data_IF_230207557580
#
_entry.id   IF_230207557580
#
_cell.length_a   1.000
_cell.length_b   1.000
_cell.length_c   1.000
_cell.angle_alpha   90.00
_cell.angle_beta   90.00
_cell.angle_gamma   90.00
#
_symmetry.space_group_name_H-M   'P 1'
#
loop_
_entity.id
_entity.type
_entity.pdbx_description
1 polymer ?
#
# COMPACT_ATOMS: atom_id res chain seq x y z
N UNK A 1 17.45 10.44 3.44
CA UNK A 1 16.10 10.77 4.49
C UNK A 1 14.98 11.01 3.15
N UNK A 2 13.95 11.94 3.35
CA UNK A 2 12.64 11.95 3.18
C UNK A 2 12.64 11.74 1.63
N UNK A 3 13.38 12.08 0.51
CA UNK A 3 13.12 12.06 -0.51
C UNK A 3 12.79 10.20 -1.39
N UNK A 4 13.03 10.08 -1.13
CA UNK A 4 13.45 7.75 -1.37
C UNK A 4 12.98 7.06 -0.05
N UNK A 5 12.66 7.60 1.06
CA UNK A 5 11.93 7.21 1.64
C UNK A 5 10.36 7.74 1.57
N UNK A 6 10.77 8.29 0.61
CA UNK A 6 9.00 8.66 0.45
C UNK A 6 8.63 8.38 -0.78
N UNK A 7 9.75 7.08 -1.61
CA UNK A 7 9.16 6.44 -2.23
C UNK A 7 8.89 5.02 -2.10
N UNK A 8 9.93 4.46 -0.57
CA UNK A 8 9.64 3.59 0.08
C UNK A 8 8.01 4.07 0.71
N UNK A 9 7.49 4.94 0.92
CA UNK A 9 6.03 5.42 1.72
C UNK A 9 5.44 5.50 0.77
N UNK A 10 5.47 5.50 -0.67
CA UNK A 10 4.59 5.19 -1.73
C UNK A 10 4.69 4.34 -2.69
N UNK A 11 5.58 3.63 -2.33
CA UNK A 11 5.12 2.42 -2.91
C UNK A 11 4.56 1.38 -1.72
N UNK A 12 5.06 1.39 -0.54
CA UNK A 12 4.25 0.81 0.65
C UNK A 12 2.88 1.98 1.25
N UNK A 13 3.05 2.67 0.61
CA UNK A 13 1.71 3.54 0.93
C UNK A 13 0.85 3.40 -0.56
N UNK A 14 1.28 3.53 -1.94
CA UNK A 14 0.21 2.69 -2.68
C UNK A 14 -0.06 1.79 -2.28
N UNK A 15 0.76 0.60 -2.23
CA UNK A 15 0.54 -0.81 -1.43
C UNK A 15 -0.94 -0.58 -0.44
N UNK A 16 -0.06 0.25 0.66
CA UNK A 16 -0.91 0.84 2.23
C UNK A 16 -2.29 1.45 1.34
N UNK A 17 -2.64 2.40 0.27
CA UNK A 17 -3.60 2.96 -0.01
C UNK A 17 -4.36 2.16 -0.35
N UNK A 18 -3.91 1.12 -1.16
CA UNK A 18 -4.60 0.00 -1.43
C UNK A 18 -5.26 -0.93 -0.65
N UNK A 19 -4.51 -1.01 0.64
CA UNK A 19 -4.90 -1.52 1.85
C UNK A 19 -5.83 -0.93 2.29
N UNK A 20 -5.70 0.50 2.45
CA UNK A 20 -6.78 1.12 3.17
C UNK A 20 -8.39 1.36 2.72
N UNK A 21 -8.34 1.32 1.26
CA UNK A 21 -9.79 1.57 0.96
C UNK A 21 -9.92 0.71 -0.26
N UNK A 22 -11.11 -0.19 -0.42
CA UNK A 22 -11.96 -0.50 -1.17
C UNK A 22 -13.15 -1.58 -1.54
N UNK A 23 -13.77 -1.69 -2.13
CA UNK A 23 -15.01 -2.60 -1.94
C UNK A 23 -16.26 -3.22 -3.08
N UNK A 24 -16.12 -3.21 -3.96
CA UNK A 24 -17.15 -4.09 -5.30
C UNK A 24 -16.70 -4.84 -6.37
N UNK A 25 -18.19 -4.87 -7.12
CA UNK A 25 -18.19 -6.16 -8.12
C UNK A 25 -17.47 -6.10 -9.45
N UNK A 26 -16.12 -6.58 -10.14
CA UNK A 26 -15.93 -7.21 -11.43
C UNK A 26 -17.32 -7.34 -11.95
N UNK A 27 -17.06 -7.71 -13.57
CA UNK A 27 -16.02 -7.47 -13.90
C UNK A 27 -16.00 -6.35 -15.43
N UNK A 28 -15.07 -5.62 -15.40
CA UNK A 28 -14.15 -5.51 -16.47
C UNK A 28 -12.83 -6.21 -16.20
N UNK A 29 -12.23 -6.87 -17.72
CA UNK A 29 -11.35 -7.31 -17.78
C UNK A 29 -9.70 -7.10 -17.08
N UNK A 30 -10.01 -8.00 -15.79
CA UNK A 30 -9.17 -7.27 -15.04
C UNK A 30 -7.29 -7.52 -14.78
N UNK A 31 -6.83 -7.19 -16.27
CA UNK A 31 -5.30 -7.50 -15.90
C UNK A 31 -4.85 -6.60 -17.40
N UNK A 32 -6.28 -6.54 -18.41
CA UNK A 32 -5.57 -5.68 -19.65
C UNK A 32 -4.72 -4.39 -19.51
N UNK A 33 -4.54 -4.13 -18.14
CA UNK A 33 -3.45 -3.01 -18.00
C UNK A 33 -1.83 -4.04 -17.98
N UNK A 34 -1.87 -5.02 -17.99
CA UNK A 34 -0.77 -5.99 -18.34
C UNK A 34 0.44 -6.46 -19.60
N UNK A 35 -0.57 -5.51 -20.67
CA UNK A 35 -0.22 -5.78 -21.87
C UNK A 35 0.36 -4.21 -22.29
N UNK A 36 0.25 -3.49 -21.63
CA UNK A 36 0.70 -2.31 -22.12
C UNK A 36 1.93 -1.96 -20.79
N UNK A 37 2.67 -2.55 -19.99
CA UNK A 37 3.42 -2.34 -18.76
C UNK A 37 4.44 -3.61 -19.56
N UNK A 38 5.56 -3.17 -19.41
CA UNK A 38 7.22 -3.96 -19.56
C UNK A 38 7.31 -4.91 -18.15
N UNK A 39 7.73 -5.86 -18.27
CA UNK A 39 8.19 -6.66 -17.20
C UNK A 39 9.09 -6.19 -15.95
N UNK A 40 9.56 -5.01 -16.00
CA UNK A 40 10.29 -4.40 -15.05
C UNK A 40 9.72 -3.21 -14.26
N UNK A 41 8.06 -3.41 -14.41
CA UNK A 41 7.30 -2.45 -13.07
C UNK A 41 7.63 -2.91 -12.00
N UNK A 42 7.52 -1.91 -11.18
CA UNK A 42 7.77 -2.17 -9.66
C UNK A 42 6.50 -2.38 -9.07
N UNK A 43 5.15 -1.82 -9.49
CA UNK A 43 4.37 -2.67 -8.67
C UNK A 43 2.96 -2.07 -9.05
N UNK A 44 1.87 -2.35 -9.28
CA UNK A 44 0.57 -1.99 -9.94
C UNK A 44 -0.39 -2.29 -8.76
N UNK A 45 -1.27 -1.17 -8.83
CA UNK A 45 -2.21 -1.64 -8.12
C UNK A 45 -3.64 -1.26 -8.79
N UNK A 46 -4.97 -2.14 -8.91
CA UNK A 46 -5.96 -2.18 -9.47
C UNK A 46 -7.00 -2.62 -8.70
N UNK A 47 -7.60 -1.11 -8.69
CA UNK A 47 -9.19 -1.29 -8.25
C UNK A 47 -10.18 -1.91 -8.97
N UNK A 48 -11.11 -2.54 -8.99
CA UNK A 48 -11.93 -3.35 -9.47
C UNK A 48 -13.77 -2.80 -8.68
N UNK A 49 -14.14 -2.32 -9.41
CA UNK A 49 -15.38 -1.48 -9.08
C UNK A 49 -14.99 -0.44 -7.80
N UNK A 50 -15.34 0.64 -8.88
CA UNK A 50 -15.03 2.39 -8.06
C UNK A 50 -16.93 2.46 -7.59
N UNK A 51 -17.69 1.73 -8.42
CA UNK A 51 -19.05 2.64 -7.91
C UNK A 51 -19.55 2.12 -6.07
N UNK A 52 -19.55 0.91 -6.29
CA UNK A 52 -20.46 0.12 -4.93
C UNK A 52 -19.28 0.04 -3.79
N UNK A 53 -17.76 0.39 -4.01
CA UNK A 53 -16.91 0.61 -3.12
C UNK A 53 -17.24 2.05 -2.73
N UNK A 54 -18.06 2.99 -3.07
CA UNK A 54 -18.20 4.10 -2.05
C UNK A 54 -19.61 3.77 -1.78
N UNK A 55 -20.30 2.78 -1.55
CA UNK A 55 -21.39 2.38 -1.52
C UNK A 55 -21.47 1.54 -0.23
N UNK A 56 -20.63 0.80 -0.04
CA UNK A 56 -20.54 -0.19 0.73
C UNK A 56 -19.14 -0.44 1.84
N UNK A 57 -18.26 0.31 1.13
CA UNK A 57 -16.92 0.71 1.81
C UNK A 57 -17.54 1.24 4.06
N UNK A 58 -18.28 2.29 3.43
CA UNK A 58 -18.72 3.40 4.64
C UNK A 58 -19.92 2.20 5.92
N UNK A 59 -19.79 1.41 5.05
CA UNK A 59 -21.15 0.85 5.96
C UNK A 59 -19.89 -0.35 6.57
N UNK A 60 -19.13 -0.48 6.35
CA UNK A 60 -18.15 -1.60 6.86
C UNK A 60 -17.60 -1.14 8.54
N UNK A 61 -17.13 -2.21 8.97
CA UNK A 61 -16.69 -1.90 10.26
C UNK A 61 -15.71 -1.19 10.13
N UNK A 62 -14.66 -1.21 9.62
CA UNK A 62 -13.49 -0.06 8.97
C UNK A 62 -13.83 0.88 8.82
N UNK A 63 -14.93 1.28 7.46
CA UNK A 63 -15.32 2.40 7.28
C UNK A 63 -15.84 3.25 8.62
N UNK A 64 -16.82 2.60 9.40
CA UNK A 64 -17.39 3.43 10.52
C UNK A 64 -16.39 3.89 11.30
N UNK A 65 -14.85 2.47 11.52
CA UNK A 65 -14.07 3.27 12.44
C UNK A 65 -12.73 4.30 11.68
N UNK A 66 -12.68 4.36 10.18
CA UNK A 66 -12.42 5.60 9.69
C UNK A 66 -13.20 6.89 9.13
N UNK A 67 -14.31 7.01 9.65
CA UNK A 67 -15.11 7.82 9.28
C UNK A 67 -14.79 8.93 9.81
N UNK A 68 -14.83 10.01 9.33
CA UNK A 68 -14.43 11.69 9.86
C UNK A 68 -15.21 12.19 11.72
N UNK A 69 -16.98 11.46 11.69
CA UNK A 69 -17.36 11.49 12.79
C UNK A 69 -16.28 10.91 14.22
N UNK A 70 -15.75 9.29 13.98
CA UNK A 70 -15.26 7.89 14.63
C UNK A 70 -13.89 9.11 14.94
N UNK A 71 -13.22 9.45 13.59
CA UNK A 71 -11.84 10.30 13.57
C UNK A 71 -11.32 11.19 14.43
N UNK A 72 -12.66 11.75 14.01
CA UNK A 72 -12.64 13.66 14.71
C UNK A 72 -13.05 12.84 16.36
N UNK A 73 -13.61 12.16 17.08
CA UNK A 73 -13.80 12.03 17.99
C UNK A 73 -12.51 11.37 18.83
N UNK A 74 -11.47 10.47 18.05
CA UNK A 74 -11.07 10.01 18.72
C UNK A 74 -9.77 11.24 18.34
N UNK A 75 -9.38 11.55 17.88
CA UNK A 75 -8.21 12.79 17.08
C UNK A 75 -8.85 14.21 18.49
N UNK A 76 -9.47 14.52 18.29
CA UNK A 76 -10.22 15.77 18.99
C UNK A 76 -10.31 15.36 20.42
N UNK A 77 -10.42 14.66 20.62
CA UNK A 77 -10.25 13.56 21.95
C UNK A 77 -8.73 13.77 22.72
N UNK A 78 -7.89 12.95 21.92
CA UNK A 78 -6.03 12.90 21.57
C UNK A 78 -5.88 14.45 21.93
N UNK A 79 -6.05 15.27 21.94
CA UNK A 79 -6.12 16.98 21.74
C UNK A 79 -4.79 17.24 20.66
N UNK A 80 -5.39 16.39 19.41
CA UNK A 80 -4.58 16.77 18.30
C UNK A 80 -4.91 18.57 17.69
N UNK A 81 -4.37 18.94 17.60
CA UNK A 81 -4.74 20.46 17.22
C UNK A 81 -5.40 20.62 16.36
N UNK A 82 -6.17 21.53 15.82
CA UNK A 82 -7.45 21.60 14.36
C UNK A 82 -6.45 21.70 13.53
N UNK A 83 -5.19 21.77 13.15
CA UNK A 83 -4.31 21.73 12.36
C UNK A 83 -4.22 20.10 11.49
N UNK A 84 -4.45 19.61 12.84
CA UNK A 84 -3.77 17.59 12.16
C UNK A 84 -5.13 17.04 12.13
N UNK A 85 -6.15 17.69 12.83
CA UNK A 85 -8.00 17.56 12.18
C UNK A 85 -8.32 17.69 10.74
N UNK A 86 -7.63 19.34 10.35
CA UNK A 86 -7.83 19.21 8.64
C UNK A 86 -7.01 18.43 8.04
N UNK A 87 -5.76 18.34 8.61
CA UNK A 87 -4.45 17.46 7.65
C UNK A 87 -5.77 16.48 7.31
N UNK A 88 -6.12 15.49 8.25
CA UNK A 88 -6.93 14.28 8.03
C UNK A 88 -8.15 14.69 7.16
N UNK A 89 -9.02 15.75 7.19
CA UNK A 89 -10.23 16.21 6.59
C UNK A 89 -10.00 16.72 4.96
N UNK A 90 -8.94 17.34 4.81
CA UNK A 90 -8.31 17.34 3.97
C UNK A 90 -7.83 16.20 2.63
N UNK A 91 -7.58 15.26 3.36
CA UNK A 91 -7.32 13.70 2.51
C UNK A 91 -8.42 13.17 2.47
N UNK A 92 -9.35 12.73 3.42
CA UNK A 92 -10.23 12.21 3.33
C UNK A 92 -11.11 12.86 2.25
N UNK A 93 -11.83 14.07 2.35
CA UNK A 93 -12.68 14.90 1.52
C UNK A 93 -11.92 14.65 0.48
N UNK A 94 -10.49 14.72 -0.32
CA UNK A 94 -9.94 14.41 -1.21
C UNK A 94 -10.13 12.88 -1.79
N UNK A 95 -10.38 12.26 -1.54
CA UNK A 95 -10.24 10.87 -1.56
C UNK A 95 -11.62 10.22 -1.52
N UNK A 96 -12.52 10.84 -0.73
CA UNK A 96 -14.28 10.81 -1.02
C UNK A 96 -14.55 11.46 -2.19
N UNK A 97 -14.46 12.47 -2.32
CA UNK A 97 -14.64 13.40 -3.46
C UNK A 97 -13.96 12.66 -5.05
N UNK A 98 -12.71 11.82 -4.74
CA UNK A 98 -12.45 11.72 -5.87
C UNK A 98 -13.54 9.95 -6.18
N UNK A 99 -13.53 9.32 -4.85
CA UNK A 99 -14.80 8.13 -5.15
C UNK A 99 -15.70 8.54 -5.46
N UNK A 100 -16.87 9.75 -4.91
CA UNK A 100 -18.17 10.06 -5.38
C UNK A 100 -18.47 10.58 -6.58
N UNK A 101 -17.32 11.35 -7.11
CA UNK A 101 -17.51 12.14 -8.37
C UNK A 101 -17.62 11.71 -9.46
N UNK A 102 -19.13 11.96 -10.05
CA UNK A 102 -19.84 11.29 -11.35
C UNK A 102 -19.09 11.45 -12.32
N UNK A 103 -18.12 12.03 -12.74
CA UNK A 103 -17.34 12.55 -13.62
C UNK A 103 -16.04 11.74 -13.47
N UNK A 104 -15.73 11.24 -12.46
CA UNK A 104 -14.46 10.91 -12.33
C UNK A 104 -14.83 9.04 -12.77
N UNK A 105 -16.08 8.70 -12.40
CA UNK A 105 -16.41 7.37 -13.10
C UNK A 105 -16.79 7.61 -14.38
N UNK A 106 -17.24 8.47 -15.30
CA UNK A 106 -17.26 8.73 -16.61
C UNK A 106 -15.85 8.91 -17.52
N UNK A 107 -14.62 8.97 -16.31
CA UNK A 107 -13.55 8.73 -17.32
C UNK A 107 -12.85 7.44 -17.25
N UNK A 108 -12.78 6.86 -15.93
CA UNK A 108 -12.55 5.66 -15.18
C UNK A 108 -13.11 4.12 -15.51
N UNK A 109 -14.72 4.71 -15.81
CA UNK A 109 -15.59 3.67 -15.60
C UNK A 109 -15.63 3.20 -14.21
N UNK A 110 -15.36 1.68 -14.13
CA UNK A 110 -15.41 1.27 -13.03
C UNK A 110 -14.03 0.25 -12.92
N UNK A 111 -12.79 0.70 -13.25
CA UNK A 111 -11.86 0.50 -12.99
C UNK A 111 -11.05 1.56 -12.69
N UNK A 112 -9.83 1.44 -12.03
CA UNK A 112 -8.79 2.37 -12.19
C UNK A 112 -7.70 1.13 -11.99
N UNK A 113 -6.63 1.83 -13.06
CA UNK A 113 -4.84 0.99 -12.20
C UNK A 113 -4.35 2.08 -12.30
N UNK A 114 -3.11 1.83 -10.89
CA UNK A 114 -1.75 2.84 -10.96
C UNK A 114 -0.80 2.04 -11.07
N UNK A 115 0.21 1.89 -11.87
CA UNK A 115 1.41 1.27 -12.42
C UNK A 115 2.14 2.36 -11.83
N UNK A 116 3.59 1.90 -11.34
CA UNK A 116 4.89 2.44 -11.19
C UNK A 116 5.88 1.91 -12.02
N UNK A 117 6.08 2.77 -13.23
CA UNK A 117 7.34 2.14 -13.98
C UNK A 117 8.79 2.32 -13.25
N UNK A 118 9.83 1.50 -13.55
CA UNK A 118 10.98 2.33 -12.76
C UNK A 118 11.47 3.81 -13.34
N UNK A 119 12.11 4.70 -12.59
CA UNK A 119 12.27 5.87 -12.60
C UNK A 119 13.71 5.96 -13.25
N UNK A 120 14.14 6.78 -14.39
CA UNK A 120 15.91 7.18 -14.20
C UNK A 120 16.17 7.45 -13.13
N UNK A 121 17.05 6.74 -12.67
CA UNK A 121 17.79 7.14 -11.35
C UNK A 121 18.72 7.98 -11.11
N UNK A 122 19.16 8.72 -12.05
CA UNK A 122 20.02 9.78 -12.19
C UNK A 122 18.92 11.51 -12.45
N UNK A 123 17.61 11.40 -12.66
CA UNK A 123 16.73 11.68 -12.60
C UNK A 123 16.46 12.20 -11.09
N UNK A 124 15.54 11.01 -11.07
CA UNK A 124 15.17 10.61 -9.34
C UNK A 124 16.64 11.15 -8.23
N UNK A 125 17.76 11.36 -8.68
CA UNK A 125 18.35 11.70 -7.34
C UNK A 125 18.37 13.49 -7.45
N UNK A 126 17.94 14.13 -8.36
CA UNK A 126 17.78 15.29 -9.09
C UNK A 126 16.63 15.97 -8.25
N UNK A 127 15.94 15.69 -8.81
CA UNK A 127 14.25 15.91 -8.96
C UNK A 127 12.95 14.75 -8.21
N UNK A 128 13.42 13.93 -7.33
CA UNK A 128 12.50 12.85 -7.14
C UNK A 128 11.05 12.93 -7.20
N UNK A 129 10.48 14.14 -6.71
CA UNK A 129 9.13 14.58 -6.78
C UNK A 129 8.66 14.40 -8.33
N UNK A 130 9.14 15.08 -9.24
CA UNK A 130 8.66 14.90 -10.68
C UNK A 130 9.08 13.73 -11.45
N UNK A 131 10.44 13.04 -10.98
CA UNK A 131 10.65 11.60 -11.71
C UNK A 131 9.57 10.45 -11.16
N UNK A 132 8.80 10.74 -9.65
CA UNK A 132 7.88 10.28 -9.34
C UNK A 132 6.93 10.02 -10.46
N UNK A 133 6.24 11.38 -9.79
CA UNK A 133 5.04 11.61 -11.22
C UNK A 133 4.77 11.94 -12.34
N UNK A 134 6.41 11.07 -13.29
CA UNK A 134 6.70 10.76 -14.54
C UNK A 134 6.18 9.16 -14.70
N UNK A 135 6.85 8.14 -13.15
CA UNK A 135 6.74 7.43 -13.42
C UNK A 135 5.58 6.65 -13.17
N UNK A 136 4.40 7.21 -12.58
CA UNK A 136 3.21 6.99 -12.78
C UNK A 136 2.74 6.88 -13.74
N UNK A 137 1.85 5.78 -14.33
CA UNK A 137 0.92 5.49 -15.31
C UNK A 137 -0.33 5.00 -14.66
N UNK A 138 -1.47 5.49 -15.43
CA UNK A 138 -2.60 5.50 -14.49
C UNK A 138 -3.78 4.84 -16.05
N UNK A 139 -4.12 3.69 -16.15
CA UNK A 139 -5.76 3.13 -16.52
C UNK A 139 -6.94 3.17 -15.87
N UNK A 140 -7.54 3.48 -16.92
CA UNK A 140 -9.33 3.02 -15.67
C UNK A 140 -10.15 2.27 -17.63
N UNK A 141 -10.60 1.33 -18.08
CA UNK A 141 -11.80 1.28 -18.86
C UNK A 141 -12.96 2.28 -19.36
N UNK A 142 -13.42 3.12 -19.82
CA UNK A 142 -14.50 3.86 -20.10
C UNK A 142 -15.24 3.18 -21.14
N UNK A 143 -16.67 3.69 -21.35
CA UNK A 143 -17.97 3.34 -21.91
C UNK A 143 -18.21 5.00 -22.60
N UNK A 144 -17.83 6.16 -22.40
CA UNK A 144 -18.00 7.27 -23.04
C UNK A 144 -17.30 7.65 -23.78
N UNK A 145 -18.12 8.43 -25.25
CA UNK A 145 -17.08 9.25 -25.82
C UNK A 145 -16.59 10.32 -25.14
N UNK A 146 -15.35 10.09 -25.49
CA UNK A 146 -14.28 11.51 -25.26
C UNK A 146 -13.93 11.53 -23.93
N UNK A 147 -13.58 10.59 -23.10
CA UNK A 147 -13.42 10.60 -21.57
C UNK A 147 -12.25 11.62 -21.42
N UNK A 148 -11.19 11.59 -21.71
CA UNK A 148 -10.50 12.60 -22.28
C UNK A 148 -10.87 14.77 -21.64
N UNK A 149 -11.29 14.54 -22.91
CA UNK A 149 -12.57 16.36 -22.43
C UNK A 149 -13.39 15.70 -21.17
N UNK A 150 -14.08 14.69 -20.57
CA UNK A 150 -14.24 14.72 -19.20
C UNK A 150 -13.29 14.81 -18.21
N UNK A 151 -11.80 13.94 -18.47
CA UNK A 151 -10.88 14.72 -17.27
C UNK A 151 -10.71 15.55 -17.22
N UNK A 152 -10.64 16.44 -18.47
CA UNK A 152 -10.14 17.60 -18.54
C UNK A 152 -10.99 18.56 -17.64
N UNK A 153 -12.59 18.24 -17.68
CA UNK A 153 -13.72 18.95 -17.26
C UNK A 153 -13.79 18.84 -15.67
N UNK A 154 -13.36 17.53 -15.20
CA UNK A 154 -13.00 17.10 -13.64
C UNK A 154 -11.69 17.75 -13.22
N UNK A 155 -10.62 17.71 -13.69
CA UNK A 155 -9.54 18.85 -13.04
C UNK A 155 -9.96 19.91 -13.54
N UNK A 156 -10.99 20.77 -13.67
CA UNK A 156 -11.36 21.98 -13.96
C UNK A 156 -10.66 22.71 -15.10
N UNK A 157 -9.74 21.84 -15.85
CA UNK A 157 -8.89 22.87 -16.62
C UNK A 157 -8.86 23.48 -17.82
N UNK A 158 -8.36 24.44 -17.56
CA UNK A 158 -8.84 25.56 -19.00
C UNK A 158 -8.26 25.65 -20.04
N UNK A 159 -6.92 25.01 -20.26
CA UNK A 159 -6.00 24.60 -21.47
C UNK A 159 -6.18 22.92 -21.64
N UNK A 160 -6.63 23.00 -22.94
CA UNK A 160 -6.78 21.29 -23.57
C UNK A 160 -5.91 21.75 -24.34
N UNK A 161 -5.29 21.01 -25.04
CA UNK A 161 -4.18 21.16 -26.35
C UNK A 161 -4.01 19.08 -27.08
N UNK A 162 -3.94 19.16 -28.15
CA UNK A 162 -3.37 18.10 -29.12
C UNK A 162 -1.79 17.87 -29.01
N UNK A 163 -1.29 16.98 -28.49
CA UNK A 163 0.80 16.84 -29.08
C UNK A 163 0.62 15.82 -29.48
N UNK A 164 1.15 15.95 -30.70
CA UNK A 164 1.84 14.76 -31.59
C UNK A 164 3.30 13.94 -30.99
N UNK A 165 3.15 13.23 -29.77
CA UNK A 165 5.08 12.43 -29.58
C UNK A 165 4.84 11.14 -29.84
N UNK A 166 6.19 11.34 -30.93
CA UNK A 166 6.63 10.14 -31.60
C UNK A 166 5.69 9.55 -32.61
N UNK A 167 5.13 10.71 -33.11
CA UNK A 167 3.69 10.09 -34.19
C UNK A 167 2.20 9.63 -33.29
N UNK A 168 2.42 9.69 -31.95
CA UNK A 168 1.26 9.08 -31.47
C UNK A 168 0.78 10.66 -30.88
N UNK A 169 -0.69 11.18 -31.51
CA UNK A 169 -1.27 11.88 -31.07
C UNK A 169 -2.15 11.75 -29.41
N UNK A 170 -1.64 12.70 -28.47
CA UNK A 170 -2.16 12.65 -27.08
C UNK A 170 -2.64 14.23 -26.77
N UNK A 171 -3.44 14.22 -25.81
CA UNK A 171 -4.32 15.12 -25.21
C UNK A 171 -3.52 15.66 -23.85
N UNK A 172 -2.96 16.93 -24.21
CA UNK A 172 -2.31 17.63 -22.84
C UNK A 172 -3.28 18.26 -22.14
N UNK A 173 -3.12 18.33 -20.84
CA UNK A 173 -4.58 18.88 -20.03
C UNK A 173 -3.41 19.23 -19.05
N UNK A 174 -3.95 20.79 -18.46
CA UNK A 174 -3.15 20.96 -17.43
C UNK A 174 -3.98 21.16 -16.19
N UNK A 175 -3.63 20.63 -15.57
CA UNK A 175 -3.77 20.53 -14.10
C UNK A 175 -3.65 21.49 -12.92
N UNK A 176 -2.62 22.11 -12.90
CA UNK A 176 -2.44 23.29 -12.26
C UNK A 176 -1.77 24.19 -13.18
N UNK A 177 -0.88 25.08 -12.50
CA UNK A 177 -0.25 26.03 -12.67
C UNK A 177 1.27 25.44 -13.61
N UNK A 178 1.70 24.46 -12.85
CA UNK A 178 2.67 23.15 -13.42
C UNK A 178 2.94 22.38 -13.69
N UNK A 179 1.61 21.18 -13.08
CA UNK A 179 1.68 20.26 -13.74
C UNK A 179 0.88 19.42 -14.82
N UNK A 180 1.40 19.49 -15.64
CA UNK A 180 0.58 18.87 -17.02
C UNK A 180 0.20 17.20 -16.93
N UNK A 181 -0.78 16.45 -17.21
CA UNK A 181 -1.03 15.68 -17.49
C UNK A 181 -1.68 15.27 -18.94
N UNK A 182 -1.05 13.91 -19.66
CA UNK A 182 -0.89 13.80 -20.86
C UNK A 182 -1.90 12.60 -21.07
N UNK A 183 -2.76 12.64 -21.68
CA UNK A 183 -3.89 11.25 -21.94
C UNK A 183 -3.69 10.89 -23.62
N UNK A 184 -4.69 9.39 -23.72
CA UNK A 184 -5.01 9.04 -24.87
C UNK A 184 -5.87 7.88 -24.54
N UNK A 185 -6.78 7.78 -25.17
CA UNK A 185 -7.92 7.09 -25.10
C UNK A 185 -7.96 6.64 -26.66
N UNK A 186 -8.34 5.10 -26.60
CA UNK A 186 -8.48 3.99 -27.97
C UNK A 186 -8.89 2.88 -27.57
N UNK A 187 -10.21 2.26 -28.38
CA UNK A 187 -11.06 1.19 -27.94
C UNK A 187 -11.62 1.43 -26.36
N UNK A 188 -12.22 1.73 -25.87
CA UNK A 188 -12.53 2.11 -24.66
C UNK A 188 -11.22 1.82 -23.53
N UNK A 189 -10.32 1.79 -23.55
CA UNK A 189 -9.25 2.17 -22.33
C UNK A 189 -8.56 3.52 -22.39
N UNK A 190 -8.22 3.99 -21.58
CA UNK A 190 -7.86 5.26 -21.02
C UNK A 190 -6.33 5.49 -20.31
N UNK A 191 -5.41 6.38 -21.03
CA UNK A 191 -4.17 5.99 -20.32
C UNK A 191 -3.52 7.23 -20.07
N UNK A 192 -3.29 7.87 -19.29
CA UNK A 192 -2.69 9.12 -18.15
C UNK A 192 -1.29 8.73 -18.01
N UNK A 193 -0.68 9.67 -18.25
CA UNK A 193 0.61 9.99 -17.39
C UNK A 193 1.14 11.30 -17.46
N UNK A 194 2.43 11.49 -16.51
CA UNK A 194 3.03 13.10 -16.61
C UNK A 194 4.04 13.06 -17.25
N UNK A 195 4.32 11.84 -18.34
CA UNK A 195 5.22 11.48 -18.80
C UNK A 195 4.63 10.96 -20.38
N UNK A 196 4.99 11.64 -21.35
CA UNK A 196 4.14 11.55 -22.83
C UNK A 196 4.77 10.37 -23.07
N UNK A 197 5.96 10.36 -23.44
CA UNK A 197 7.02 9.08 -23.66
C UNK A 197 6.61 8.02 -23.00
N UNK A 198 5.62 8.09 -21.75
CA UNK A 198 5.63 6.49 -20.99
C UNK A 198 4.43 6.11 -21.46
N UNK A 199 3.39 7.09 -22.10
CA UNK A 199 2.21 6.16 -22.82
C UNK A 199 2.53 5.86 -24.33
N UNK A 200 3.55 6.55 -24.98
CA UNK A 200 4.12 5.78 -25.99
C UNK A 200 4.85 4.65 -26.08
N UNK A 201 5.70 4.22 -24.74
CA UNK A 201 5.94 2.80 -24.97
C UNK A 201 4.71 2.07 -24.64
N UNK A 202 4.19 2.09 -23.61
CA UNK A 202 3.29 1.91 -23.08
C UNK A 202 2.16 0.94 -24.52
N UNK A 203 1.66 1.82 -24.82
CA UNK A 203 1.75 1.22 -26.95
C UNK A 203 2.33 0.62 -27.58
N UNK A 204 3.59 1.10 -27.83
CA UNK A 204 4.71 0.13 -28.34
C UNK A 204 4.67 -1.27 -27.28
N UNK A 205 5.03 -1.44 -26.27
CA UNK A 205 4.52 -2.69 -25.80
C UNK A 205 3.54 -3.73 -25.91
N UNK A 206 2.22 -3.40 -25.99
CA UNK A 206 1.25 -3.66 -26.66
C UNK A 206 1.31 -4.50 -27.97
N UNK A 207 1.92 -3.22 -28.78
CA UNK A 207 1.97 -4.01 -30.77
C UNK A 207 2.84 -5.09 -30.30
N UNK A 208 4.14 -5.04 -29.29
CA UNK A 208 5.49 -6.20 -29.58
C UNK A 208 4.76 -7.63 -28.79
N UNK A 209 3.64 -7.47 -28.05
CA UNK A 209 2.98 -8.72 -27.63
C UNK A 209 3.53 -9.42 -26.60
N UNK A 210 4.79 -9.13 -25.86
CA UNK A 210 5.46 -9.26 -25.00
C UNK A 210 5.55 -8.28 -23.85
N UNK A 211 5.75 -8.70 -22.22
CA UNK A 211 5.33 -7.83 -21.14
C UNK A 211 4.90 -8.32 -19.96
N UNK A 212 4.29 -7.47 -19.01
CA UNK A 212 4.56 -7.55 -17.69
C UNK A 212 3.17 -8.40 -17.73
N UNK A 213 2.15 -9.08 -18.95
CA UNK A 213 1.18 -10.32 -18.60
C UNK A 213 2.15 -11.69 -18.86
N UNK A 214 3.68 -11.60 -19.49
CA UNK A 214 3.78 -12.74 -19.85
C UNK A 214 4.90 -13.34 -18.51
N UNK A 215 5.45 -11.92 -17.87
CA UNK A 215 6.61 -12.10 -16.79
C UNK A 215 5.99 -13.48 -15.43
N UNK A 216 6.95 -14.27 -15.73
CA UNK A 216 6.49 -15.42 -14.50
C UNK A 216 6.34 -15.08 -13.30
N UNK A 217 6.57 -14.26 -12.42
CA UNK A 217 6.12 -13.77 -11.38
C UNK A 217 4.59 -12.80 -11.12
N UNK A 218 4.36 -12.47 -12.18
CA UNK A 218 3.12 -11.67 -12.54
C UNK A 218 1.81 -12.49 -12.98
N UNK A 219 2.28 -13.99 -13.97
CA UNK A 219 1.29 -14.87 -13.88
C UNK A 219 1.42 -15.71 -12.60
N UNK A 220 2.34 -15.74 -11.40
CA UNK A 220 2.01 -16.59 -10.88
C UNK A 220 0.99 -15.72 -9.80
N UNK A 221 0.86 -14.33 -9.83
CA UNK A 221 0.13 -13.15 -9.20
C UNK A 221 -1.32 -13.55 -9.31
N UNK A 222 -1.41 -13.70 -11.27
CA UNK A 222 -2.76 -13.93 -11.60
C UNK A 222 -3.69 -15.08 -11.25
N UNK A 223 -2.43 -16.31 -11.20
CA UNK A 223 -3.22 -17.72 -10.41
C UNK A 223 -3.42 -17.25 -9.21
N UNK A 224 -2.54 -16.58 -8.53
CA UNK A 224 -2.72 -16.65 -7.30
C UNK A 224 -4.49 -15.82 -7.12
N UNK A 225 -4.43 -14.65 -7.45
CA UNK A 225 -5.97 -13.91 -7.72
C UNK A 225 -6.97 -14.26 -8.30
N UNK A 226 -6.82 -15.07 -9.06
CA UNK A 226 -7.97 -16.04 -9.83
C UNK A 226 -8.13 -17.47 -8.74
N UNK A 227 -7.33 -17.99 -7.96
CA UNK A 227 -7.72 -18.93 -7.10
C UNK A 227 -8.52 -18.28 -5.64
N UNK A 228 -8.44 -17.36 -5.57
CA UNK A 228 -8.56 -16.57 -3.95
C UNK A 228 -10.16 -15.82 -4.82
N UNK A 229 -10.23 -15.57 -5.87
CA UNK A 229 -11.73 -15.00 -6.71
C UNK A 229 -12.89 -15.67 -6.50
N UNK A 230 -12.44 -17.01 -6.39
CA UNK A 230 -12.96 -18.25 -7.31
C UNK A 230 -14.47 -17.95 -7.73
N UNK A 231 -15.41 -17.44 -6.28
CA UNK A 231 -16.27 -17.27 -6.28
C UNK A 231 -17.21 -16.32 -5.28
N UNK A 232 -15.64 -14.89 -5.29
CA UNK A 232 -15.88 -13.91 -4.16
C UNK A 232 -15.71 -12.69 -5.52
N UNK A 233 -16.68 -11.64 -4.49
CA UNK A 233 -16.34 -10.13 -5.08
C UNK A 233 -15.03 -9.93 -4.91
N UNK A 234 -14.08 -9.30 -6.22
CA UNK A 234 -12.47 -8.81 -6.29
C UNK A 234 -12.67 -7.49 -5.78
N UNK A 235 -12.24 -6.91 -5.21
CA UNK A 235 -12.13 -4.91 -4.88
C UNK A 235 -10.71 -4.66 -5.12
N UNK A 236 -9.46 -5.42 -4.93
CA UNK A 236 -8.20 -5.06 -5.42
C UNK A 236 -7.29 -6.22 -5.73
N UNK A 237 -6.36 -5.97 -6.46
CA UNK A 237 -5.65 -6.70 -6.83
C UNK A 237 -4.27 -5.80 -6.66
N UNK A 238 -3.49 -6.49 -6.19
CA UNK A 238 -1.68 -5.37 -6.34
C UNK A 238 -0.82 -6.52 -6.12
N UNK A 239 0.31 -6.05 -6.79
CA UNK A 239 1.26 -6.62 -7.47
C UNK A 239 2.88 -5.77 -7.11
N UNK A 240 3.83 -6.20 -6.59
CA UNK A 240 4.98 -5.73 -6.52
C UNK A 240 6.45 -6.64 -6.87
N UNK A 241 6.69 -5.69 -7.89
CA UNK A 241 8.29 -6.43 -8.07
C UNK A 241 9.61 -6.31 -7.18
N UNK A 242 9.85 -6.79 -6.26
CA UNK A 242 10.91 -6.86 -5.33
C UNK A 242 12.05 -6.94 -5.78
N UNK A 243 12.26 -7.68 -6.59
CA UNK A 243 13.34 -8.11 -7.20
C UNK A 243 14.05 -6.72 -8.21
N UNK A 244 13.11 -5.81 -8.81
CA UNK A 244 13.66 -4.50 -9.40
C UNK A 244 13.33 -3.39 -8.29
N UNK A 245 12.71 -3.27 -7.25
CA UNK A 245 12.53 -2.57 -6.42
C UNK A 245 13.88 -2.78 -5.53
N UNK A 246 14.59 -3.75 -5.35
CA UNK A 246 15.95 -3.78 -4.41
C UNK A 246 16.89 -3.38 -5.29
N UNK A 247 17.11 -3.25 -6.79
CA UNK A 247 18.10 -2.94 -7.40
C UNK A 247 17.26 -1.21 -7.00
N UNK A 248 16.99 -0.69 -7.63
CA UNK A 248 16.57 0.86 -7.23
C UNK A 248 17.12 1.03 -5.81
N UNK A 249 16.88 0.61 -4.76
CA UNK A 249 17.29 0.49 -2.99
C UNK A 249 18.73 0.23 -3.25
N UNK A 250 19.08 -0.49 -3.98
CA UNK A 250 21.03 -0.88 -4.48
C UNK A 250 21.83 0.24 -4.66
N UNK A 251 20.64 0.96 -5.38
CA UNK A 251 21.73 2.21 -6.72
C UNK A 251 21.79 3.74 -5.84
N UNK A 252 20.69 3.39 -5.09
CA UNK A 252 20.64 4.76 -4.37
C UNK A 252 21.98 5.08 -3.29
N UNK A 253 21.74 6.19 -3.51
CA UNK A 253 23.17 7.18 -2.78
C UNK A 253 23.22 7.47 -1.16
N UNK A 254 21.54 7.07 -0.19
CA UNK A 254 21.65 7.15 1.10
C UNK A 254 21.56 5.49 1.66
N UNK A 255 22.40 5.90 2.61
CA UNK A 255 23.08 4.27 3.07
C UNK A 255 21.78 3.63 3.42
N UNK A 256 20.77 4.28 3.97
CA UNK A 256 19.53 3.74 4.43
C UNK A 256 18.28 2.88 3.78
N UNK A 257 18.37 3.30 2.32
CA UNK A 257 17.77 2.47 1.45
C UNK A 257 18.72 1.58 0.67
N UNK A 258 20.11 1.45 0.67
CA UNK A 258 20.17 0.38 0.26
C UNK A 258 20.59 -0.93 1.26
N UNK A 259 20.45 -0.26 2.74
CA UNK A 259 20.32 -0.99 3.62
C UNK A 259 18.82 -1.95 3.86
N UNK A 260 17.42 -1.04 3.31
CA UNK A 260 16.25 -1.53 3.14
C UNK A 260 16.44 -2.87 2.01
N UNK A 261 17.63 -2.38 1.03
CA UNK A 261 17.75 -3.29 -0.04
C UNK A 261 18.81 -4.72 0.33
N UNK A 262 19.39 -4.72 0.98
CA UNK A 262 19.58 -6.15 1.81
C UNK A 262 18.32 -6.72 2.64
N UNK A 263 17.37 -6.24 3.29
CA UNK A 263 16.75 -6.43 3.83
C UNK A 263 15.44 -7.40 2.44
N UNK A 264 15.80 -6.78 1.34
CA UNK A 264 14.55 -7.29 0.68
C UNK A 264 15.40 -8.09 -0.15
N UNK A 265 16.65 -8.93 -0.01
CA UNK A 265 17.26 -9.50 -0.47
C UNK A 265 16.22 -10.85 -0.80
N UNK A 266 16.57 -11.88 -1.63
CA UNK A 266 15.67 -13.16 -1.62
C UNK A 266 14.36 -12.91 -1.74
N UNK A 267 13.64 -11.89 -1.54
CA UNK A 267 12.15 -12.40 -2.13
C UNK A 267 12.52 -11.58 -3.62
N UNK A 268 11.19 -12.03 -4.14
CA UNK A 268 11.26 -12.20 -5.89
C UNK A 268 10.11 -10.83 -5.64
N UNK A 269 8.69 -11.59 -5.69
CA UNK A 269 7.51 -9.90 -5.79
C UNK A 269 6.46 -10.47 -4.41
N UNK A 270 5.71 -9.95 -4.53
CA UNK A 270 4.35 -9.58 -3.30
C UNK A 270 3.25 -9.64 -4.90
N UNK A 271 2.27 -10.42 -4.52
CA UNK A 271 0.95 -10.23 -4.80
C UNK A 271 -0.59 -10.12 -3.80
N UNK A 272 -1.06 -9.42 -3.44
CA UNK A 272 -2.23 -8.98 -2.63
C UNK A 272 -3.63 -9.05 -3.96
N UNK A 273 -4.64 -9.83 -2.67
CA UNK A 273 -6.14 -9.69 -3.59
C UNK A 273 -7.00 -8.84 -2.54
N UNK A 274 -7.60 -8.41 -2.36
CA UNK A 274 -9.00 -7.89 -1.75
C UNK A 274 -9.97 -8.60 -2.22
N UNK A 275 -10.88 -9.57 -1.41
CA UNK A 275 -12.10 -9.92 -1.88
C UNK A 275 -13.24 -10.02 -0.64
N UNK A 276 -14.50 -9.82 -1.06
CA UNK A 276 -15.93 -10.10 0.11
C UNK A 276 -15.95 -10.91 0.23
N UNK A 277 -15.94 -11.53 1.67
CA UNK A 277 -16.43 -12.80 2.30
C UNK A 277 -17.52 -12.48 3.54
N UNK A 278 -18.52 -12.88 2.81
CA UNK A 278 -19.77 -12.46 3.40
C UNK A 278 -20.10 -10.81 4.14
N UNK A 279 -20.38 -10.81 5.29
CA UNK A 279 -20.42 -8.85 5.83
C UNK A 279 -18.72 -8.98 5.68
N UNK A 280 -17.58 -9.60 5.69
CA UNK A 280 -16.37 -9.10 5.91
C UNK A 280 -15.36 -8.59 5.01
N UNK A 281 -14.35 -8.52 5.06
CA UNK A 281 -13.29 -8.20 4.02
C UNK A 281 -11.77 -9.01 4.31
N UNK A 282 -11.99 -10.00 3.21
CA UNK A 282 -10.69 -10.77 3.29
C UNK A 282 -9.45 -9.82 2.30
N UNK A 283 -8.42 -9.38 2.98
CA UNK A 283 -7.00 -9.24 2.42
C UNK A 283 -6.07 -10.27 1.94
N UNK A 284 -5.95 -11.45 1.35
CA UNK A 284 -5.09 -12.02 1.10
C UNK A 284 -3.62 -11.97 0.27
N UNK A 285 -2.52 -11.85 0.84
CA UNK A 285 -1.04 -11.47 0.60
C UNK A 285 -0.20 -12.98 0.50
N UNK A 286 -0.07 -13.20 -0.92
CA UNK A 286 0.93 -14.17 -1.64
C UNK A 286 2.79 -12.99 -1.53
N UNK A 287 3.61 -14.10 -1.10
CA UNK A 287 5.63 -13.60 -1.03
C UNK A 287 5.11 -15.14 -2.00
N UNK A 288 6.46 -14.52 -2.82
CA UNK A 288 7.61 -15.68 -3.57
C UNK A 288 8.50 -14.70 -3.25
N UNK A 289 9.52 -15.96 -3.14
CA UNK A 289 11.08 -15.80 -2.23
C UNK A 289 12.03 -16.80 -1.89
N UNK A 290 13.48 -16.75 -2.28
CA UNK A 290 13.57 -18.00 -2.13
C UNK A 290 14.39 -18.03 -0.69
N UNK A 291 13.93 -18.68 0.24
CA UNK A 291 14.18 -18.79 2.01
C UNK A 291 16.37 -18.73 1.30
N UNK A 292 16.77 -19.40 0.78
CA UNK A 292 18.48 -19.54 1.48
C UNK A 292 19.02 -18.12 0.91
N UNK A 293 18.46 -17.54 0.15
CA UNK A 293 18.95 -15.88 -0.38
C UNK A 293 18.33 -15.05 0.33
N UNK A 294 17.56 -14.91 1.60
CA UNK A 294 16.56 -13.76 2.40
C UNK A 294 17.53 -13.94 3.43
N UNK A 295 17.25 -12.77 3.89
CA UNK A 295 18.61 -12.04 4.56
C UNK A 295 18.65 -13.00 5.97
N UNK A 296 19.89 -12.82 6.56
CA UNK A 296 19.88 -13.44 7.45
C UNK A 296 19.01 -13.71 8.57
N UNK A 297 19.01 -12.53 9.10
CA UNK A 297 18.07 -12.22 10.23
C UNK A 297 16.33 -12.09 9.93
N UNK A 298 16.19 -11.95 8.91
CA UNK A 298 14.42 -12.55 7.88
C UNK A 298 14.67 -14.01 8.05
N UNK A 299 15.51 -14.84 7.61
CA UNK A 299 15.63 -15.89 7.88
C UNK A 299 15.08 -16.60 9.19
N UNK A 300 15.27 -16.20 9.90
CA UNK A 300 15.80 -16.52 11.49
C UNK A 300 14.40 -15.71 12.00
N UNK A 301 13.57 -14.66 11.78
CA UNK A 301 12.08 -14.21 12.02
C UNK A 301 11.60 -15.55 11.57
N UNK A 302 11.75 -15.92 10.43
CA UNK A 302 10.97 -17.07 9.76
C UNK A 302 11.35 -18.09 10.06
N UNK A 303 12.17 -19.27 10.91
CA UNK A 303 12.34 -19.93 11.53
C UNK A 303 11.29 -19.98 12.94
N UNK A 304 11.26 -18.89 13.21
CA UNK A 304 10.99 -18.49 15.02
C UNK A 304 9.37 -18.87 14.94
N UNK A 305 8.56 -19.30 13.34
CA UNK A 305 7.16 -18.81 13.78
C UNK A 305 6.14 -19.58 14.12
N UNK A 306 5.57 -18.81 14.52
CA UNK A 306 4.02 -20.01 14.94
C UNK A 306 2.71 -19.81 13.96
N UNK A 307 2.62 -21.12 14.21
CA UNK A 307 1.55 -21.35 13.24
C UNK A 307 0.33 -20.82 13.47
N UNK A 308 0.22 -21.13 14.92
CA UNK A 308 -1.20 -21.10 15.54
C UNK A 308 -1.25 -19.54 16.73
N UNK A 309 -2.04 -19.05 16.30
CA UNK A 309 -2.94 -17.69 17.11
C UNK A 309 -3.41 -18.21 18.49
N UNK A 310 -2.58 -17.96 19.67
CA UNK A 310 -3.18 -18.66 20.98
C UNK A 310 -4.02 -16.96 21.46
N UNK A 311 -3.75 -16.03 21.02
CA UNK A 311 -4.51 -14.91 21.51
C UNK A 311 -6.01 -14.15 20.71
N UNK A 312 -6.43 -15.27 20.00
CA UNK A 312 -7.85 -15.38 19.76
C UNK A 312 -8.88 -15.01 21.18
N UNK A 313 -8.07 -15.71 22.06
CA UNK A 313 -8.85 -15.63 23.58
C UNK A 313 -8.81 -14.48 23.99
N UNK A 314 -8.12 -13.19 23.23
CA UNK A 314 -8.25 -12.18 24.28
C UNK A 314 -9.35 -11.10 23.43
N UNK A 315 -9.98 -11.85 22.14
CA UNK A 315 -11.04 -10.66 21.73
C UNK A 315 -12.49 -11.12 22.69
N UNK A 316 -13.13 -9.91 22.26
CA UNK A 316 -14.37 -9.34 22.69
C UNK A 316 -15.08 -8.77 21.69
N UNK A 317 -16.54 -9.16 22.44
CA UNK A 317 -17.86 -8.16 21.22
C UNK A 317 -17.41 -6.57 21.36
N UNK A 318 -16.39 -6.39 21.90
CA UNK A 318 -16.16 -4.78 21.93
C UNK A 318 -14.95 -4.71 21.42
N UNK A 319 -14.10 -5.40 20.49
CA UNK A 319 -12.54 -5.66 19.97
C UNK A 319 -12.54 -4.84 18.83
N UNK A 320 -12.44 -3.63 18.66
CA UNK A 320 -12.72 -2.66 17.23
C UNK A 320 -11.57 -3.18 16.55
N UNK A 321 -9.98 -3.25 16.76
CA UNK A 321 -9.17 -4.04 16.07
C UNK A 321 -7.95 -4.94 16.80
N UNK A 322 -8.10 -5.96 16.01
CA UNK A 322 -7.09 -7.07 16.46
C UNK A 322 -5.60 -6.88 15.62
N UNK A 323 -4.37 -6.41 16.13
CA UNK A 323 -3.00 -7.01 14.96
C UNK A 323 -2.62 -8.51 16.03
N UNK A 324 -1.94 -9.25 15.40
CA UNK A 324 -1.26 -10.05 15.91
C UNK A 324 -0.04 -10.66 14.57
N UNK A 325 1.12 -10.81 15.85
CA UNK A 325 2.34 -10.96 14.86
C UNK A 325 2.80 -12.31 14.87
N UNK A 326 3.33 -13.75 14.30
CA UNK A 326 3.82 -14.55 15.15
C UNK A 326 5.73 -14.64 14.47
N UNK A 327 6.46 -13.90 14.15
CA UNK A 327 7.48 -13.77 13.85
C UNK A 327 7.98 -12.35 14.73
N UNK A 328 8.17 -12.79 16.06
CA UNK A 328 9.47 -12.24 16.93
C UNK A 328 10.25 -12.77 17.25
N UNK A 329 11.36 -12.19 17.14
CA UNK A 329 13.02 -13.44 17.84
C UNK A 329 13.14 -12.07 18.91
N UNK A 330 13.35 -13.05 20.19
CA UNK A 330 14.12 -12.42 21.00
C UNK A 330 15.40 -11.93 21.24
N UNK A 331 16.56 -12.47 20.04
CA UNK A 331 17.57 -11.55 19.71
C UNK A 331 17.07 -10.03 19.10
N UNK A 332 16.11 -10.01 18.23
CA UNK A 332 16.05 -8.89 18.22
C UNK A 332 15.35 -7.73 18.99
N UNK A 333 14.45 -8.50 20.19
CA UNK A 333 14.07 -8.03 21.22
C UNK A 333 14.86 -7.30 22.33
N UNK A 334 15.90 -8.12 22.38
CA UNK A 334 17.22 -7.83 23.48
C UNK A 334 18.14 -6.42 22.65
N UNK A 335 18.30 -6.58 20.98
CA UNK A 335 18.92 -6.03 20.41
C UNK A 335 18.38 -4.51 20.23
N UNK A 336 16.75 -4.20 20.01
CA UNK A 336 16.11 -3.26 19.85
C UNK A 336 15.83 -2.48 21.56
N UNK A 337 16.28 -3.33 22.53
CA UNK A 337 16.01 -2.65 23.93
C UNK A 337 17.74 -2.01 24.26
N UNK A 338 18.39 -2.70 24.01
CA UNK A 338 20.39 -2.64 24.12
C UNK A 338 20.91 -1.16 22.73
N UNK A 339 20.30 -1.26 22.19
CA UNK A 339 20.67 -0.33 20.99
C UNK A 339 19.79 1.04 21.36
N UNK A 340 18.98 1.06 22.12
CA UNK A 340 18.41 2.72 22.63
C UNK A 340 19.54 3.15 23.42
N UNK A 341 19.64 2.45 24.26
CA UNK A 341 21.06 3.40 25.32
C UNK A 341 21.29 2.04 26.05
N UNK A 342 23.09 1.76 26.39
CA UNK A 342 23.27 0.62 27.31
C UNK A 342 22.86 0.84 29.00
N UNK A 343 23.36 2.71 29.35
CA UNK A 343 22.81 2.75 30.59
C UNK A 343 21.05 2.32 30.89
N UNK A 344 19.96 2.46 29.99
CA UNK A 344 18.81 2.60 30.07
C UNK A 344 18.66 0.55 30.41
N UNK A 345 19.03 0.30 29.02
CA UNK A 345 19.33 -1.44 29.19
C UNK A 345 19.28 -1.81 31.03
N UNK A 346 20.41 -1.56 31.19
CA UNK A 346 21.11 -1.60 33.02
C UNK A 346 19.88 -1.09 34.17
N UNK A 347 19.64 -0.02 33.51
CA UNK A 347 18.30 0.70 34.62
C UNK A 347 17.17 -0.30 34.63
N UNK A 348 16.58 -1.01 33.12
CA UNK A 348 15.45 -1.87 33.09
C UNK A 348 15.86 -3.37 33.94
N UNK A 349 17.26 -3.79 33.49
CA UNK A 349 17.86 -4.51 34.33
C UNK A 349 17.61 -4.57 35.42
N UNK A 350 18.08 -3.95 36.27
CA UNK A 350 18.12 -3.45 37.63
C UNK A 350 16.86 -3.25 38.36
N UNK A 351 15.85 -2.62 37.56
CA UNK A 351 14.53 -2.43 37.86
C UNK A 351 13.96 -4.45 37.83
N UNK A 352 13.80 -4.69 36.64
CA UNK A 352 13.54 -6.58 36.27
C UNK A 352 13.94 -7.20 37.69
N UNK A 353 15.46 -7.03 37.74
CA UNK A 353 15.69 -7.55 39.22
C UNK A 353 14.99 -7.41 40.37
N UNK A 354 14.35 -6.30 40.64
CA UNK A 354 14.32 -6.00 42.00
C UNK A 354 12.56 -6.25 42.21
N UNK A 355 11.74 -6.08 40.89
CA UNK A 355 10.56 -6.03 40.99
C UNK A 355 9.95 -7.39 40.54
N UNK A 356 11.29 -8.12 39.88
CA UNK A 356 10.52 -9.86 39.55
C UNK A 356 11.30 -11.25 39.87
N UNK A 357 12.47 -10.52 40.44
CA UNK A 357 13.40 -11.14 40.86
C UNK A 357 14.52 -11.90 40.20
N UNK A 358 14.59 -12.01 38.65
CA UNK A 358 15.09 -12.60 37.65
C UNK A 358 15.70 -11.54 36.87
N UNK A 359 16.74 -11.83 36.05
CA UNK A 359 17.37 -10.58 35.06
C UNK A 359 16.11 -10.20 33.68
N UNK A 360 16.73 -9.67 33.54
CA UNK A 360 15.93 -8.82 31.41
C UNK A 360 16.64 -10.12 30.75
N UNK A 361 17.19 -10.14 30.90
CA UNK A 361 18.27 -11.54 29.69
C UNK A 361 17.41 -12.53 29.98
N UNK A 362 17.15 -12.98 31.52
CA UNK A 362 16.15 -14.25 31.49
C UNK A 362 14.75 -14.05 31.13
N UNK A 363 14.12 -12.50 31.39
CA UNK A 363 13.07 -12.47 31.15
C UNK A 363 12.40 -12.51 29.09
N UNK A 364 13.83 -11.76 28.30
CA UNK A 364 13.63 -11.78 27.46
C UNK A 364 14.16 -13.64 26.70
N UNK A 365 14.89 -13.95 27.70
CA UNK A 365 14.70 -15.59 27.40
C UNK A 365 13.63 -16.46 26.95
N UNK A 366 12.81 -16.39 27.29
CA UNK A 366 11.32 -16.74 27.74
C UNK A 366 10.56 -16.34 26.86
N UNK A 367 10.46 -15.20 25.84
CA UNK A 367 9.90 -14.61 25.19
C UNK A 367 9.21 -15.50 24.28
N UNK A 368 8.36 -15.88 23.83
CA UNK A 368 8.13 -16.21 22.58
C UNK A 368 7.60 -15.51 20.93
N UNK A 369 7.41 -16.24 19.84
CA UNK A 369 7.82 -15.18 18.54
C UNK A 369 6.21 -14.89 18.47
N UNK A 370 5.22 -15.00 18.96
CA UNK A 370 3.92 -14.19 18.78
C UNK A 370 4.05 -12.63 20.03
N UNK A 371 3.45 -11.87 19.49
CA UNK A 371 3.07 -10.15 19.84
C UNK A 371 1.83 -9.67 19.17
N UNK A 372 1.25 -8.93 20.00
CA UNK A 372 -0.35 -8.28 19.39
C UNK A 372 -0.69 -7.27 20.42
N UNK A 373 -1.89 -6.60 19.47
CA UNK A 373 -2.74 -5.74 20.45
C UNK A 373 -3.88 -5.93 20.27
N UNK A 374 -4.83 -6.04 21.00
CA UNK A 374 -6.56 -5.90 20.89
C UNK A 374 -6.84 -4.70 21.31
N UNK A 375 -7.28 -3.49 20.43
CA UNK A 375 -8.47 -2.38 20.96
C UNK A 375 -9.36 -2.44 21.46
N UNK A 376 -9.63 -2.62 22.69
CA UNK A 376 -11.49 -3.15 22.88
C UNK A 376 -12.56 -1.96 23.17
N UNK A 377 -11.54 -0.49 23.08
CA UNK A 377 -12.83 0.74 23.27
C UNK A 377 -11.54 1.29 22.76
N UNK A 378 -12.93 3.08 23.19
CA UNK A 378 -12.04 4.73 23.11
C UNK A 378 -12.47 5.32 24.63
N UNK A 379 -12.36 5.23 25.42
CA UNK A 379 -12.37 5.56 26.60
C UNK A 379 -11.81 6.89 27.35
N UNK A 380 -12.20 8.45 27.02
CA UNK A 380 -12.36 9.18 27.64
C UNK A 380 -11.96 9.11 28.61
N UNK A 381 -10.95 9.84 28.72
CA UNK A 381 -10.05 10.16 30.32
C UNK A 381 -10.59 11.77 30.99
N UNK A 382 -10.98 12.58 30.79
CA UNK A 382 -11.20 14.27 31.10
C UNK A 382 -9.62 14.70 30.12
N UNK A 383 -8.77 13.98 29.76
CA UNK A 383 -7.39 14.80 29.99
C UNK A 383 -7.29 14.07 27.97
N UNK A 384 -6.97 13.12 28.31
CA UNK A 384 -6.99 12.26 26.72
C UNK A 384 -7.92 10.83 26.66
N UNK A 385 -8.27 10.49 26.20
CA UNK A 385 -8.92 9.52 25.75
C UNK A 385 -7.53 8.39 25.52
N UNK A 386 -7.89 7.13 26.15
CA UNK A 386 -6.95 6.12 25.58
C UNK A 386 -7.72 4.83 25.19
N UNK A 387 -7.12 4.24 24.12
CA UNK A 387 -7.89 3.03 23.25
C UNK A 387 -7.74 2.27 24.33
N UNK A 388 -8.04 1.49 24.73
CA UNK A 388 -8.55 0.54 26.05
C UNK A 388 -7.61 -0.87 24.78
N UNK A 389 -5.93 -0.60 25.07
CA UNK A 389 -5.00 -1.59 24.14
C UNK A 389 -4.63 -2.76 25.02
N UNK A 390 -5.33 -3.86 24.88
CA UNK A 390 -4.51 -4.87 25.69
C UNK A 390 -3.57 -5.23 24.60
N UNK A 391 -2.13 -4.74 24.83
CA UNK A 391 -0.76 -5.56 24.23
C UNK A 391 -0.59 -7.08 25.25
N UNK A 392 -0.24 -7.39 24.21
CA UNK A 392 0.03 -8.89 24.58
C UNK A 392 1.73 -9.49 24.00
N UNK A 393 2.19 -10.47 24.90
CA UNK A 393 3.49 -11.05 24.13
C UNK A 393 3.13 -12.15 24.59
N UNK A 394 3.70 -13.43 24.19
CA UNK A 394 3.89 -15.05 24.33
C UNK A 394 5.21 -15.43 24.94
N UNK A 395 4.57 -15.91 26.38
CA UNK A 395 6.16 -16.10 27.26
C UNK A 395 5.88 -17.70 26.90
N UNK A 396 7.04 -18.05 27.39
CA UNK A 396 7.10 -19.66 27.26
C UNK A 396 7.88 -20.07 28.30
N UNK A 397 7.78 -21.64 28.87
CA UNK A 397 8.51 -22.06 29.63
C UNK A 397 10.26 -22.77 29.29
#
# INVERSE_FOLDING_TARGET
MKKLLILALLLLGAAGAAFYFMRSSSPAAADYYADYLPENTLATASFVDLQGLSETFPATSLGHFVAKPTVHRILGEIGVPPQGLKEYDDVYDGLAGVMTNPAFRQVFGDDAVVAVLPPDVELLRKDPEKELKKSLLVFGTSSVAGPLDSFARLVMSKNVGKETVEGLELTRIEVDDNDVVYGYAKKGVVILSYAPANIVRAMQQKEAGSGLREFAFFTAAKGFWTKKAATQRVYTRSYVNFTRIRSLFSESMNPQEREIGKYLQGFKSMSSVMVEDHDTLEMSTQLEYTFDELHPWVRDQYKAVSKQNYSLGLLSNKSLVYYWVSLLNKDYLKNLLAAANEGQYKQIDSQVRKELGVSLDECIAAVGPQLGLVVNDVVNTGLFPLPKVVFFLEVRD
#
